data_IF_790398664193
#
_entry.id   IF_790398664193
#
_cell.length_a   1.000
_cell.length_b   1.000
_cell.length_c   1.000
_cell.angle_alpha   90.00
_cell.angle_beta   90.00
_cell.angle_gamma   90.00
#
_symmetry.space_group_name_H-M   'P 1'
#
loop_
_entity.id
_entity.type
_entity.pdbx_description
1 polymer ?
#
# COMPACT_ATOMS: atom_id res chain seq x y z
N UNK A 1 6.34 -7.81 -0.71
CA UNK A 1 6.58 -7.25 1.27
C UNK A 1 7.33 -5.58 1.51
N UNK A 2 6.90 -5.36 2.22
CA UNK A 2 6.79 -3.86 2.82
C UNK A 2 7.27 -3.42 4.02
N UNK A 3 8.39 -2.65 4.13
CA UNK A 3 9.23 -2.94 5.50
C UNK A 3 9.34 -1.51 6.15
N UNK A 4 8.92 -0.78 7.05
CA UNK A 4 9.71 0.05 7.21
C UNK A 4 11.14 0.67 8.20
N UNK A 5 11.47 1.46 7.69
CA UNK A 5 12.81 1.69 8.59
C UNK A 5 12.18 2.24 9.96
N UNK A 6 13.67 1.58 10.94
CA UNK A 6 13.49 1.19 12.31
C UNK A 6 12.55 2.81 12.81
N UNK A 7 11.96 2.49 13.83
CA UNK A 7 11.19 4.00 14.50
C UNK A 7 10.41 4.71 13.51
N UNK A 8 9.80 4.38 12.36
CA UNK A 8 8.65 4.38 11.72
C UNK A 8 7.63 3.72 11.29
N UNK A 9 6.02 3.81 11.28
CA UNK A 9 5.22 3.08 10.80
C UNK A 9 4.45 3.48 9.75
N UNK A 10 3.78 2.12 9.29
CA UNK A 10 2.94 2.86 8.20
C UNK A 10 1.89 3.59 8.46
N UNK A 11 1.63 4.81 7.75
CA UNK A 11 0.77 5.80 8.49
C UNK A 11 -0.62 5.44 7.90
N UNK A 12 -0.81 4.77 6.57
CA UNK A 12 -1.79 4.20 6.22
C UNK A 12 -2.26 2.41 6.61
N UNK A 13 -1.80 2.48 7.56
CA UNK A 13 -2.06 1.28 8.57
C UNK A 13 -3.83 1.15 8.68
N UNK A 14 -4.62 2.44 9.01
CA UNK A 14 -5.62 2.26 9.38
C UNK A 14 -5.94 2.15 11.19
N UNK A 15 -7.01 1.58 11.75
CA UNK A 15 -7.08 1.01 12.94
C UNK A 15 -5.60 -0.39 13.15
N UNK A 16 -4.64 0.29 14.03
CA UNK A 16 -4.22 -1.36 14.18
C UNK A 16 -4.86 -2.60 14.34
N UNK A 17 -4.51 -4.10 13.50
CA UNK A 17 -4.90 -4.70 13.47
C UNK A 17 -5.97 -4.78 12.63
N UNK A 18 -6.11 -3.72 11.67
CA UNK A 18 -7.03 -3.80 10.39
C UNK A 18 -6.39 -4.67 9.50
N UNK A 19 -6.50 -6.07 9.33
CA UNK A 19 -7.01 -6.91 8.46
C UNK A 19 -7.62 -6.55 7.36
N UNK A 20 -7.94 -5.70 6.66
CA UNK A 20 -8.96 -5.35 5.39
C UNK A 20 -8.95 -6.07 3.90
N UNK A 21 -7.32 -6.87 3.89
CA UNK A 21 -7.28 -7.24 2.55
C UNK A 21 -7.28 -6.62 1.16
N UNK A 22 -7.99 -6.82 0.80
CA UNK A 22 -8.63 -5.82 -0.62
C UNK A 22 -8.91 -4.96 -0.63
N UNK A 23 -9.52 -4.46 0.81
CA UNK A 23 -10.03 -2.58 0.88
C UNK A 23 -9.06 -1.98 2.09
N UNK A 24 -8.15 -2.92 2.11
CA UNK A 24 -7.32 -1.87 2.85
C UNK A 24 -6.78 -0.47 1.88
N UNK A 25 -6.72 0.04 2.95
CA UNK A 25 -6.15 2.02 2.52
C UNK A 25 -5.02 2.13 2.33
N UNK A 26 -4.99 2.91 0.87
CA UNK A 26 -3.15 3.04 0.39
C UNK A 26 -3.82 4.58 -0.25
N UNK A 27 -2.38 5.07 -0.78
CA UNK A 27 -2.50 6.10 -1.03
C UNK A 27 -2.30 6.30 -2.56
N UNK A 28 -3.28 6.73 -3.21
CA UNK A 28 -2.93 6.86 -5.03
C UNK A 28 -2.03 8.12 -5.40
N UNK A 29 -1.01 8.39 -4.31
CA UNK A 29 -0.30 9.22 -4.91
C UNK A 29 0.45 9.94 -3.94
N UNK A 30 1.99 10.03 -4.44
CA UNK A 30 3.09 10.20 -3.55
C UNK A 30 2.78 11.82 -3.17
N UNK A 31 2.99 11.99 -1.68
CA UNK A 31 3.00 13.56 -0.84
C UNK A 31 1.98 14.03 -0.89
N UNK A 32 1.10 13.98 -1.36
CA UNK A 32 -0.32 14.64 -0.98
C UNK A 32 -1.34 13.57 -1.19
N UNK A 33 -1.33 12.45 -1.23
CA UNK A 33 -2.30 11.25 -1.58
C UNK A 33 -3.72 11.34 -0.95
N UNK A 34 -4.50 11.14 -1.11
CA UNK A 34 -5.81 10.75 -0.64
C UNK A 34 -5.60 9.05 -0.33
N UNK A 35 -5.85 8.77 0.70
CA UNK A 35 -6.51 7.56 1.17
C UNK A 35 -7.39 7.04 -0.02
N UNK A 36 -7.55 6.14 -0.21
CA UNK A 36 -8.71 4.74 -1.46
C UNK A 36 -8.26 3.34 -0.80
N UNK A 37 -9.31 2.88 -1.09
CA UNK A 37 -9.75 1.20 -0.96
C UNK A 37 -8.31 0.85 -1.86
N UNK A 38 -7.41 -0.38 -1.76
CA UNK A 38 -6.47 -1.14 -2.64
C UNK A 38 -7.55 -1.46 -3.44
N UNK A 39 -8.78 -2.61 -3.86
CA UNK A 39 -9.36 -2.67 -4.44
C UNK A 39 -9.73 -1.35 -5.80
N UNK A 40 -9.92 -0.20 -5.81
CA UNK A 40 -10.25 0.69 -6.54
C UNK A 40 -9.17 1.29 -7.55
N UNK A 41 -7.86 0.75 -7.25
CA UNK A 41 -6.88 0.65 -8.03
C UNK A 41 -6.26 -0.61 -8.63
N UNK A 42 -6.14 -1.77 -7.40
CA UNK A 42 -5.36 -3.46 -7.59
C UNK A 42 -6.44 -4.02 -7.53
N UNK A 43 -7.84 -4.36 -8.96
CA UNK A 43 -7.97 -5.29 -8.48
C UNK A 43 -7.90 -6.82 -7.76
N UNK A 44 -6.66 -7.08 -8.11
CA UNK A 44 -5.96 -8.55 -7.79
C UNK A 44 -5.52 -8.10 -6.31
N UNK A 45 -5.20 -6.85 -5.99
CA UNK A 45 -4.48 -6.61 -5.00
C UNK A 45 -5.22 -7.11 -3.63
N UNK A 46 -3.83 -7.99 -2.35
CA UNK A 46 -4.35 -7.46 -1.09
C UNK A 46 -3.42 -7.61 -0.42
N UNK A 47 -3.72 -6.71 0.49
CA UNK A 47 -2.51 -5.79 1.47
C UNK A 47 -3.03 -6.22 2.96
N UNK A 48 -1.89 -7.04 3.67
CA UNK A 48 -2.42 -7.61 4.67
C UNK A 48 -0.96 -7.68 5.46
N UNK A 49 -1.11 -7.13 6.82
CA UNK A 49 -0.23 -7.37 8.03
C UNK A 49 -0.12 -8.66 8.10
N UNK A 50 1.56 -8.80 8.58
CA UNK A 50 2.36 -9.67 8.37
C UNK A 50 3.46 -9.85 9.61
N UNK A 51 3.05 -10.36 10.86
CA UNK A 51 3.81 -9.93 11.70
C UNK A 51 4.30 -8.45 11.77
N UNK A 52 6.12 -8.31 11.86
CA UNK A 52 6.43 -7.06 11.70
C UNK A 52 6.63 -6.11 10.37
N UNK A 53 6.53 -6.80 9.10
CA UNK A 53 5.91 -6.62 8.37
C UNK A 53 4.61 -6.65 7.65
N UNK A 54 4.60 -5.96 6.58
CA UNK A 54 3.52 -5.82 5.57
C UNK A 54 3.53 -6.48 4.39
N UNK A 55 2.34 -7.39 3.50
CA UNK A 55 2.61 -7.66 2.44
C UNK A 55 1.53 -7.58 1.26
N UNK A 56 1.73 -6.71 0.40
CA UNK A 56 1.42 -6.19 -0.42
C UNK A 56 1.34 -8.03 -1.57
N UNK A 57 0.02 -8.11 -1.67
CA UNK A 57 -0.16 -9.80 -2.57
C UNK A 57 -0.51 -9.16 -4.40
N UNK A 58 -0.21 -9.59 -4.71
CA UNK A 58 -1.28 -8.93 -6.22
C UNK A 58 -1.69 -10.51 -7.27
N UNK A 59 -2.39 -10.93 -7.10
CA UNK A 59 -2.84 -11.89 -7.81
C UNK A 59 -3.47 -12.43 -8.92
N UNK A 60 -3.70 -10.97 -9.21
CA UNK A 60 -3.93 -10.72 -10.95
C UNK A 60 -3.72 -9.64 -10.98
N UNK A 61 -2.75 -8.98 -12.67
CA UNK A 61 -2.13 -7.46 -12.93
C UNK A 61 -3.63 -7.56 -13.38
N UNK A 62 -3.27 -5.63 -13.27
CA UNK A 62 -3.91 -5.12 -13.82
C UNK A 62 -4.37 -4.79 -15.27
N UNK A 63 -5.24 -4.41 -15.87
CA UNK A 63 -5.49 -3.93 -17.73
C UNK A 63 -4.47 -3.16 -17.75
N UNK A 64 -4.37 -2.08 -16.88
CA UNK A 64 -3.54 -0.97 -17.34
C UNK A 64 -2.11 -0.62 -15.92
N UNK A 65 -1.50 -0.50 -16.21
CA UNK A 65 -0.10 0.09 -15.35
C UNK A 65 -0.49 0.79 -14.48
N UNK A 66 -0.60 0.17 -12.72
CA UNK A 66 -1.13 1.25 -11.80
C UNK A 66 0.01 1.42 -10.65
N UNK A 67 -0.45 1.76 -9.77
CA UNK A 67 0.74 2.59 -9.15
C UNK A 67 0.42 2.71 -7.88
N UNK A 68 0.64 1.92 -6.51
CA UNK A 68 0.11 2.24 -5.20
C UNK A 68 1.81 2.54 -4.15
N UNK A 69 0.98 3.54 -3.34
CA UNK A 69 1.39 4.23 -2.38
C UNK A 69 1.60 4.02 -0.97
N UNK A 70 2.64 3.81 -0.38
CA UNK A 70 2.48 3.47 0.96
C UNK A 70 3.84 4.36 1.96
N UNK A 71 3.07 5.26 3.11
CA UNK A 71 3.90 5.82 4.03
C UNK A 71 4.55 5.75 5.22
N UNK A 72 5.44 5.61 5.37
CA UNK A 72 6.15 5.11 6.54
C UNK A 72 6.69 6.28 7.23
N UNK A 73 5.94 6.86 8.36
CA UNK A 73 6.28 7.96 9.27
C UNK A 73 6.33 7.54 10.85
N UNK A 74 6.78 8.54 11.33
CA UNK A 74 7.46 8.32 12.87
C UNK A 74 5.54 8.62 13.38
N UNK A 75 5.47 8.24 14.50
CA UNK A 75 4.19 8.25 15.39
C UNK A 75 4.11 9.75 15.88
N UNK A 76 3.56 10.87 15.10
CA UNK A 76 3.15 12.11 15.36
C UNK A 76 3.23 13.10 15.14
N UNK A 77 3.87 12.64 13.26
CA UNK A 77 4.03 13.76 11.84
C UNK A 77 5.57 14.21 11.24
N UNK A 78 6.08 14.17 10.89
CA UNK A 78 7.04 14.61 9.88
C UNK A 78 7.42 14.04 8.32
N UNK A 79 8.80 14.57 7.95
CA UNK A 79 8.87 14.09 6.71
C UNK A 79 9.01 13.01 6.54
N UNK A 80 8.16 11.82 5.90
CA UNK A 80 8.24 10.25 5.91
C UNK A 80 8.38 9.54 4.32
N UNK A 81 8.86 8.28 4.50
CA UNK A 81 9.24 7.77 3.79
C UNK A 81 8.24 6.94 2.82
N UNK A 82 8.11 7.64 1.28
CA UNK A 82 7.13 7.36 0.67
C UNK A 82 8.15 6.13 -0.14
N UNK A 83 6.89 5.30 -0.25
CA UNK A 83 7.22 3.40 -0.79
C UNK A 83 6.02 3.80 -2.29
N UNK A 84 6.40 4.08 -3.51
CA UNK A 84 5.69 3.49 -4.57
C UNK A 84 5.82 1.87 -5.20
N UNK A 85 5.00 1.35 -5.03
CA UNK A 85 4.53 0.25 -5.89
C UNK A 85 3.92 0.26 -7.41
N UNK A 86 4.89 0.30 -8.28
CA UNK A 86 4.54 0.06 -9.61
C UNK A 86 4.09 -1.05 -9.96
N UNK A 87 2.88 -1.56 -10.40
CA UNK A 87 2.45 -2.56 -10.65
C UNK A 87 2.01 -2.49 -12.37
N UNK A 88 2.93 -3.64 -13.17
CA UNK A 88 2.88 -4.14 -14.66
C UNK A 88 1.41 -4.33 -14.92
N UNK A 89 0.81 -3.57 -16.24
CA UNK A 89 -0.18 -4.51 -17.14
C UNK A 89 -0.45 -5.82 -16.97
N UNK A 90 -1.23 -6.61 -17.41
CA UNK A 90 -1.29 -8.08 -17.72
C UNK A 90 -0.91 -7.83 -19.30
N UNK A 91 -0.10 -8.76 -19.75
CA UNK A 91 0.53 -9.31 -21.04
C UNK A 91 -0.90 -9.46 -21.87
N UNK A 92 -0.68 -8.60 -23.22
CA UNK A 92 -2.09 -8.84 -23.95
C UNK A 92 -1.61 -10.41 -24.12
N UNK A 93 -2.95 -10.77 -24.86
CA UNK A 93 -4.08 -12.54 -24.74
C UNK A 93 -2.98 -12.71 -25.91
#
# INVERSE_FOLDING_TARGET
RITCPGGTTLANRGADEADNGPTAQVYSEANTGKNVALNTLLVGGTYVQSGANDDLTVSQLPTQAVSVYFLCNKTGGGVGCWIGVQVAAQPPL
#
